data_IF_163467354084
#
_entry.id   IF_163467354084
#
_cell.length_a   1.000
_cell.length_b   1.000
_cell.length_c   1.000
_cell.angle_alpha   90.00
_cell.angle_beta   90.00
_cell.angle_gamma   90.00
#
_symmetry.space_group_name_H-M   'P 1'
#
loop_
_entity.id
_entity.type
_entity.pdbx_description
1 polymer ?
#
# COMPACT_ATOMS: atom_id res chain seq x y z
N UNK A 1 -25.37 2.29 26.49
CA UNK A 1 -24.06 3.25 25.73
C UNK A 1 -22.88 1.94 25.68
N UNK A 2 -23.12 1.20 24.45
CA UNK A 2 -24.18 1.55 22.80
C UNK A 2 -22.65 1.92 22.35
N UNK A 3 -21.87 1.70 21.38
CA UNK A 3 -20.77 1.81 20.06
C UNK A 3 -21.06 0.37 19.92
N UNK A 4 -22.50 0.14 18.65
CA UNK A 4 -22.25 -0.04 17.72
C UNK A 4 -21.51 0.71 16.94
N UNK A 5 -19.89 0.08 16.29
CA UNK A 5 -19.22 1.17 15.60
C UNK A 5 -18.99 0.32 14.55
N UNK A 6 -19.36 0.80 13.59
CA UNK A 6 -18.76 0.89 11.89
C UNK A 6 -18.82 -0.54 10.65
N UNK A 7 -19.97 -0.36 9.56
CA UNK A 7 -19.00 -1.57 8.74
C UNK A 7 -17.43 -1.62 8.52
N UNK A 8 -17.24 -2.58 8.82
CA UNK A 8 -15.95 -3.79 8.49
C UNK A 8 -16.02 -3.74 7.05
N UNK A 9 -15.82 -2.90 6.03
CA UNK A 9 -16.12 -2.89 4.98
C UNK A 9 -14.25 -3.49 3.73
N UNK A 10 -14.75 -3.91 2.83
CA UNK A 10 -13.79 -4.82 1.99
C UNK A 10 -14.01 -3.40 0.43
N UNK A 11 -12.72 -2.98 0.39
CA UNK A 11 -12.72 -2.92 -1.24
C UNK A 11 -11.20 -3.29 -2.19
N UNK A 12 -11.42 -2.55 -3.29
CA UNK A 12 -10.04 -2.79 -4.23
C UNK A 12 -9.19 -1.59 -3.89
N UNK A 13 -7.63 -2.13 -4.31
CA UNK A 13 -6.81 -1.14 -4.62
C UNK A 13 -7.46 -0.33 -5.85
N UNK A 14 -8.07 -0.81 -7.04
CA UNK A 14 -8.50 -0.28 -8.19
C UNK A 14 -9.74 0.52 -7.81
N UNK A 15 -10.69 0.29 -6.91
CA UNK A 15 -11.34 0.96 -6.42
C UNK A 15 -11.28 2.94 -5.84
N UNK A 16 -9.92 2.48 -5.58
CA UNK A 16 -9.27 3.95 -5.38
C UNK A 16 -8.69 4.91 -6.23
N UNK A 17 -8.74 6.11 -5.52
CA UNK A 17 -8.09 7.15 -6.71
C UNK A 17 -6.60 7.63 -6.57
N UNK A 18 -5.83 8.00 -7.70
CA UNK A 18 -4.67 8.77 -7.33
C UNK A 18 -4.40 9.67 -5.93
N UNK A 19 -3.72 9.64 -5.38
CA UNK A 19 -3.45 10.28 -3.98
C UNK A 19 -4.30 9.56 -3.07
N UNK A 20 -5.38 8.46 -2.99
CA UNK A 20 -5.57 8.36 -1.92
C UNK A 20 -4.64 7.78 -0.81
N UNK A 21 -5.33 7.84 0.44
CA UNK A 21 -4.07 7.48 1.40
C UNK A 21 -4.57 6.11 2.28
N UNK A 22 -3.30 5.00 2.26
CA UNK A 22 -3.56 3.82 2.80
C UNK A 22 -2.90 3.49 4.03
N UNK A 23 -2.94 2.07 4.68
CA UNK A 23 -1.84 1.87 5.70
C UNK A 23 -1.36 0.44 5.24
N UNK A 24 -0.28 0.78 4.71
CA UNK A 24 0.23 -1.09 4.11
C UNK A 24 1.08 -1.89 5.60
N UNK A 25 0.49 -3.21 5.51
CA UNK A 25 1.82 -4.06 6.08
C UNK A 25 3.11 -3.95 5.47
N UNK A 26 4.34 -3.97 6.44
CA UNK A 26 5.44 -4.07 6.08
C UNK A 26 5.76 -5.38 7.01
N UNK A 27 6.93 -6.06 7.09
CA UNK A 27 7.67 -7.09 7.81
C UNK A 27 7.55 -6.93 8.77
N UNK A 28 8.11 -5.57 9.56
CA UNK A 28 8.08 -5.05 11.36
C UNK A 28 7.04 -4.29 11.46
N UNK A 29 6.29 -3.45 10.74
CA UNK A 29 5.34 -1.83 11.30
C UNK A 29 4.66 -2.05 10.03
N UNK A 30 3.38 -1.14 10.48
CA UNK A 30 2.61 -0.41 9.61
C UNK A 30 2.97 0.78 8.92
N UNK A 31 3.04 1.22 7.85
CA UNK A 31 3.24 2.16 7.60
C UNK A 31 2.44 3.17 6.35
N UNK A 32 2.50 4.28 6.39
CA UNK A 32 1.68 5.38 5.49
C UNK A 32 1.98 5.04 3.69
N UNK A 33 1.25 4.57 2.96
CA UNK A 33 0.95 4.09 1.44
C UNK A 33 0.19 5.39 0.74
N UNK A 34 0.54 6.09 -0.72
CA UNK A 34 -0.62 6.66 -1.21
C UNK A 34 -0.29 6.23 -2.30
N UNK A 35 -1.57 6.40 -3.35
CA UNK A 35 -1.51 5.30 -4.20
C UNK A 35 -0.95 6.79 -5.58
N UNK A 36 -0.14 6.43 -6.18
CA UNK A 36 0.98 7.10 -7.32
C UNK A 36 0.90 7.01 -8.08
N UNK A 37 0.27 5.75 -8.62
CA UNK A 37 -0.49 5.68 -10.74
C UNK A 37 -1.23 4.10 -10.05
N UNK A 38 -2.47 4.17 -11.84
CA UNK A 38 -2.82 3.26 -11.47
C UNK A 38 -3.03 3.19 -13.18
N UNK A 39 -2.91 1.22 -13.68
CA UNK A 39 -2.19 1.35 -14.40
C UNK A 39 -2.78 -0.18 -15.33
N UNK A 40 -3.77 0.00 -15.57
CA UNK A 40 -4.56 -1.09 -16.22
C UNK A 40 -4.99 -1.87 -14.98
N UNK A 41 -4.47 -3.26 -14.93
CA UNK A 41 -4.36 -4.39 -13.91
C UNK A 41 -3.27 -3.89 -12.60
N UNK A 42 -2.25 -3.05 -12.68
CA UNK A 42 -1.23 -3.00 -11.75
C UNK A 42 -1.75 -0.87 -11.31
N UNK A 43 -1.62 -1.33 -9.55
CA UNK A 43 -1.52 0.07 -8.89
C UNK A 43 -0.15 0.22 -8.26
N UNK A 44 0.38 1.17 -8.33
CA UNK A 44 1.62 1.45 -7.92
C UNK A 44 1.37 2.41 -6.55
N UNK A 45 2.46 1.93 -5.14
CA UNK A 45 1.75 2.66 -4.28
C UNK A 45 2.97 3.10 -3.55
N UNK A 46 3.31 4.18 -3.25
CA UNK A 46 4.45 4.94 -2.51
C UNK A 46 4.15 4.91 -0.78
N UNK A 47 5.44 4.33 -0.82
CA UNK A 47 5.50 4.19 0.99
C UNK A 47 6.47 4.69 1.61
N UNK A 48 6.41 5.55 2.67
CA UNK A 48 7.06 5.99 4.07
C UNK A 48 7.71 4.98 4.20
N UNK A 49 9.69 5.50 4.18
CA UNK A 49 10.36 4.42 4.79
C UNK A 49 10.60 5.75 6.38
N UNK A 50 10.88 4.62 7.53
CA UNK A 50 11.60 5.31 8.91
C UNK A 50 12.65 5.91 8.48
N UNK A 51 13.41 5.68 7.71
CA UNK A 51 14.69 5.94 7.23
C UNK A 51 14.53 7.89 6.17
N UNK A 52 13.26 8.03 6.44
CA UNK A 52 13.09 9.44 5.53
C UNK A 52 12.82 9.66 4.00
N UNK A 53 13.11 7.59 3.23
CA UNK A 53 13.43 7.47 2.08
C UNK A 53 11.38 7.29 1.59
N UNK A 54 11.68 7.03 0.63
CA UNK A 54 10.40 5.99 -0.02
C UNK A 54 10.67 5.61 -1.06
N UNK A 55 9.60 3.97 -1.00
CA UNK A 55 9.84 3.09 -1.97
C UNK A 55 8.84 2.61 -3.00
N UNK A 56 8.88 2.35 -3.40
CA UNK A 56 7.70 2.07 -4.23
C UNK A 56 7.04 -0.18 -4.22
N UNK A 57 5.87 0.28 -4.10
CA UNK A 57 5.43 -1.91 -4.25
C UNK A 57 3.88 -1.36 -5.58
N UNK A 58 4.15 -2.45 -6.52
CA UNK A 58 3.12 -2.55 -7.61
C UNK A 58 2.34 -3.94 -7.05
N UNK A 59 0.88 -3.69 -7.03
CA UNK A 59 -0.10 -4.85 -6.85
C UNK A 59 -1.26 -5.13 -7.83
N UNK A 60 -1.67 -5.63 -7.87
CA UNK A 60 -3.07 -5.99 -9.07
C UNK A 60 -3.98 -5.09 -8.28
N UNK A 61 -4.85 -4.37 -8.85
CA UNK A 61 -6.19 -3.38 -9.10
C UNK A 61 -7.44 -4.22 -8.11
N UNK A 62 -7.20 -5.59 -8.80
CA UNK A 62 -7.81 -6.41 -8.02
C UNK A 62 -7.65 -6.72 -6.32
N UNK A 63 -6.87 -6.25 -5.59
CA UNK A 63 -6.06 -6.91 -4.47
C UNK A 63 -7.25 -6.34 -3.17
N UNK A 64 -7.72 -6.70 -2.24
CA UNK A 64 -7.96 -6.44 -1.62
C UNK A 64 -7.97 -5.64 -0.07
N UNK A 65 -8.34 -5.12 0.04
CA UNK A 65 -8.20 -3.93 1.44
C UNK A 65 -9.22 -3.97 2.25
N UNK A 66 -8.50 -4.35 3.79
CA UNK A 66 -9.75 -4.11 4.83
C UNK A 66 -10.16 -2.94 5.02
N UNK A 67 -11.24 -2.34 5.12
CA UNK A 67 -11.13 -0.69 5.53
C UNK A 67 -12.20 -1.05 7.13
N UNK A 68 -10.86 0.08 7.62
CA UNK A 68 -11.75 -0.13 9.04
C UNK A 68 -11.60 1.48 9.87
N UNK A 69 -12.16 2.24 10.52
CA UNK A 69 -12.39 3.41 10.76
C UNK A 69 -12.25 4.24 9.57
N UNK A 70 -12.83 4.03 8.45
CA UNK A 70 -12.09 5.09 7.46
C UNK A 70 -10.94 4.67 6.55
N UNK A 71 -10.22 4.07 7.36
CA UNK A 71 -8.89 4.03 7.01
C UNK A 71 -8.49 2.59 5.65
N UNK A 72 -8.26 2.71 4.63
CA UNK A 72 -8.05 1.48 4.32
C UNK A 72 -6.40 1.37 4.40
N UNK A 73 -6.45 -0.44 4.99
CA UNK A 73 -5.50 -1.00 5.12
C UNK A 73 -5.68 -2.35 4.02
N UNK A 74 -4.08 -2.35 3.35
CA UNK A 74 -3.32 -2.95 2.50
C UNK A 74 -2.13 -4.61 3.42
N UNK A 75 -2.96 -5.78 3.53
CA UNK A 75 -2.30 -6.42 3.96
C UNK A 75 -0.94 -6.92 3.40
N UNK A 76 -0.21 -7.70 3.92
CA UNK A 76 0.84 -8.06 3.40
C UNK A 76 0.67 -9.33 2.40
N UNK A 77 1.33 -9.08 1.20
CA UNK A 77 1.53 -9.79 0.51
C UNK A 77 2.70 -11.13 0.74
N UNK A 78 2.85 -11.99 0.19
CA UNK A 78 4.25 -13.35 0.12
C UNK A 78 4.99 -12.27 -0.61
N UNK A 79 4.54 -12.03 -1.69
CA UNK A 79 5.38 -10.89 -3.12
C UNK A 79 5.83 -9.68 -2.43
N UNK A 80 5.20 -9.25 -1.38
CA UNK A 80 6.12 -8.16 0.07
C UNK A 80 7.46 -8.46 0.70
N UNK A 81 7.50 -10.23 0.22
CA UNK A 81 9.64 -10.39 0.35
C UNK A 81 9.95 -9.85 -0.44
N UNK A 82 10.76 -8.76 0.00
CA UNK A 82 11.77 -8.08 -0.89
C UNK A 82 12.78 -9.14 -0.87
N UNK A 83 12.79 -8.92 -2.67
CA UNK A 83 13.70 -9.29 -3.14
C UNK A 83 14.92 -8.44 -3.12
N UNK A 84 15.81 -9.10 -2.59
CA UNK A 84 16.97 -7.80 -2.30
C UNK A 84 17.74 -7.39 -4.01
N UNK A 85 16.86 -7.15 -4.79
CA UNK A 85 16.89 -6.62 -5.93
C UNK A 85 16.79 -4.81 -5.62
N UNK A 86 17.93 -4.50 -5.29
CA UNK A 86 18.07 -3.37 -4.93
C UNK A 86 18.39 -2.83 -6.47
N UNK A 87 17.50 -2.06 -6.84
CA UNK A 87 18.23 -1.35 -8.31
C UNK A 87 19.72 -1.42 -7.94
N UNK A 88 20.39 -1.52 -9.02
CA UNK A 88 21.49 -1.47 -9.10
C UNK A 88 22.07 0.41 -9.40
N UNK A 89 22.75 0.90 -8.14
CA UNK A 89 22.77 2.25 -8.97
C UNK A 89 23.45 2.57 -9.96
N UNK A 90 23.33 3.34 -10.90
CA UNK A 90 23.63 3.70 -12.06
C UNK A 90 24.69 5.00 -11.89
N UNK A 91 25.99 3.92 -12.14
CA UNK A 91 27.12 5.19 -11.88
C UNK A 91 27.50 5.97 -13.09
N UNK A 92 26.89 6.18 -13.95
CA UNK A 92 26.38 7.37 -15.12
C UNK A 92 26.09 8.97 -15.16
N UNK A 93 26.18 9.09 -13.21
CA UNK A 93 25.90 10.27 -13.11
C UNK A 93 27.27 11.11 -12.13
#
# INVERSE_FOLDING_TARGET
MTEEDSPQGTTTLGALCIGSRLMVRSQKNWRHGAISRIDGEQVVITVASPTGRSYRIRRQASSVLSVKDSIAYLPRSPEDQLHTEWCRYDARW
#
